data_IF_604079713440
#
_entry.id   IF_604079713440
#
_cell.length_a   1.000
_cell.length_b   1.000
_cell.length_c   1.000
_cell.angle_alpha   90.00
_cell.angle_beta   90.00
_cell.angle_gamma   90.00
#
_symmetry.space_group_name_H-M   'P 1'
#
loop_
_entity.id
_entity.type
_entity.pdbx_description
1 polymer ?
#
# COMPACT_ATOMS: atom_id res chain seq x y z
N UNK A 1 36.75 25.01 -7.68
CA UNK A 1 36.55 23.37 -8.14
C UNK A 1 35.23 23.23 -7.92
N UNK A 2 34.37 23.29 -8.54
CA UNK A 2 32.85 22.79 -8.31
C UNK A 2 32.81 21.63 -8.85
N UNK A 3 32.39 20.42 -7.93
CA UNK A 3 31.36 19.46 -8.67
C UNK A 3 30.70 18.61 -7.30
N UNK A 4 29.55 18.15 -7.20
CA UNK A 4 28.38 17.79 -8.04
C UNK A 4 27.78 16.66 -7.22
N UNK A 5 26.63 16.52 -7.13
CA UNK A 5 25.81 15.55 -6.97
C UNK A 5 24.27 15.50 -6.53
N UNK A 6 23.60 16.54 -6.79
CA UNK A 6 22.03 16.70 -6.41
C UNK A 6 21.52 14.94 -6.89
N UNK A 7 20.90 14.90 -5.34
CA UNK A 7 20.09 13.91 -5.58
C UNK A 7 18.55 13.96 -5.00
N UNK A 8 17.52 13.82 -6.23
CA UNK A 8 16.75 14.13 -6.45
C UNK A 8 15.65 13.19 -5.51
N UNK A 9 15.26 13.58 -4.47
CA UNK A 9 14.38 13.21 -3.40
C UNK A 9 12.71 12.90 -4.06
N UNK A 10 12.73 11.96 -4.96
CA UNK A 10 11.59 11.66 -5.50
C UNK A 10 10.41 11.08 -4.51
N UNK A 11 9.70 12.80 -3.93
CA UNK A 11 8.41 12.58 -3.17
C UNK A 11 7.50 12.12 -4.17
N UNK A 12 7.48 10.79 -4.16
CA UNK A 12 6.18 10.59 -5.06
C UNK A 12 4.82 10.43 -3.75
N UNK A 13 4.19 11.62 -3.67
CA UNK A 13 3.05 11.33 -3.42
C UNK A 13 1.39 10.73 -2.70
N UNK A 14 2.01 11.43 -1.89
CA UNK A 14 1.55 10.85 -0.39
C UNK A 14 0.14 11.86 -0.09
N UNK A 15 0.05 12.73 -0.98
CA UNK A 15 -1.34 13.59 -0.57
C UNK A 15 -2.42 13.70 -1.98
N UNK A 16 -2.31 12.54 -2.88
CA UNK A 16 -3.77 11.82 -3.90
C UNK A 16 -4.90 11.41 -3.16
N UNK A 17 -4.45 10.38 -2.35
CA UNK A 17 -5.30 9.81 -1.62
C UNK A 17 -6.38 10.49 -0.75
N UNK A 18 -6.30 11.49 -0.16
CA UNK A 18 -7.29 12.48 0.56
C UNK A 18 -8.16 13.27 -0.36
N UNK A 19 -7.90 13.73 -1.47
CA UNK A 19 -8.86 14.13 -2.33
C UNK A 19 -10.33 12.93 -2.76
N UNK A 20 -10.11 11.94 -2.62
CA UNK A 20 -11.21 11.12 -2.54
C UNK A 20 -12.51 10.82 -1.69
N UNK A 21 -11.85 11.18 -0.29
CA UNK A 21 -12.64 10.50 1.15
C UNK A 21 -13.74 11.63 1.23
N UNK A 22 -13.45 12.89 0.66
CA UNK A 22 -14.86 13.62 1.34
C UNK A 22 -15.95 13.41 0.33
N UNK A 23 -15.88 13.10 -0.47
CA UNK A 23 -17.03 12.98 -1.90
C UNK A 23 -18.36 11.67 -1.36
N UNK A 24 -17.56 10.80 -1.03
CA UNK A 24 -18.37 8.94 -0.73
C UNK A 24 -19.18 9.37 0.43
N UNK A 25 -19.94 10.04 1.17
CA UNK A 25 -20.93 9.97 1.71
C UNK A 25 -22.38 10.00 0.53
N UNK A 26 -22.53 8.56 -0.27
CA UNK A 26 -23.98 8.64 -0.78
C UNK A 26 -24.04 7.11 -1.58
N UNK A 27 -24.43 6.26 -1.19
CA UNK A 27 -24.96 5.02 -2.02
C UNK A 27 -24.63 4.42 -3.58
N UNK A 28 -24.30 3.19 -3.47
CA UNK A 28 -24.26 2.06 -4.42
C UNK A 28 -25.53 2.22 -5.54
N UNK A 29 -25.17 2.58 -6.82
CA UNK A 29 -25.63 1.20 -7.59
C UNK A 29 -24.97 2.12 -9.11
N UNK A 30 -24.52 0.85 -9.96
CA UNK A 30 -23.76 1.31 -11.07
C UNK A 30 -24.62 1.94 -12.05
N UNK A 31 -24.43 3.20 -12.35
CA UNK A 31 -24.35 4.60 -13.49
C UNK A 31 -23.01 5.48 -13.28
N UNK A 32 -22.75 5.20 -14.56
CA UNK A 32 -21.89 6.70 -14.58
C UNK A 32 -22.41 7.94 -14.44
N UNK A 33 -22.80 8.85 -13.46
CA UNK A 33 -23.11 9.55 -13.39
C UNK A 33 -22.45 11.13 -13.77
N UNK A 34 -22.81 11.60 -15.06
CA UNK A 34 -21.77 12.81 -15.16
C UNK A 34 -21.91 13.52 -14.12
N UNK A 35 -21.29 14.07 -13.19
CA UNK A 35 -20.46 14.81 -12.17
C UNK A 35 -20.46 16.17 -13.15
N UNK A 36 -21.13 17.29 -13.23
CA UNK A 36 -20.88 18.28 -14.14
C UNK A 36 -20.80 19.17 -13.41
N UNK A 37 -19.90 19.88 -12.96
CA UNK A 37 -19.17 21.11 -12.25
C UNK A 37 -19.64 22.06 -12.58
N UNK A 38 -21.17 23.09 -12.77
CA UNK A 38 -21.86 23.88 -13.41
C UNK A 38 -21.11 25.18 -13.43
N UNK A 39 -20.09 25.87 -12.89
CA UNK A 39 -19.27 26.56 -12.29
C UNK A 39 -18.18 26.75 -13.53
N UNK A 40 -17.54 25.59 -14.08
CA UNK A 40 -15.86 25.39 -14.48
C UNK A 40 -16.09 24.23 -15.89
N UNK A 41 -17.38 24.22 -15.95
CA UNK A 41 -17.70 22.98 -17.57
C UNK A 41 -16.84 21.66 -17.25
N UNK A 42 -16.24 21.72 -16.43
CA UNK A 42 -15.22 20.36 -16.00
C UNK A 42 -15.81 19.20 -16.29
N UNK A 43 -16.39 18.40 -17.31
CA UNK A 43 -16.74 16.78 -17.39
C UNK A 43 -15.53 15.58 -17.44
N UNK A 44 -15.56 14.79 -16.27
CA UNK A 44 -15.25 14.01 -16.27
C UNK A 44 -15.39 12.61 -18.05
N UNK A 45 -14.61 12.77 -18.91
CA UNK A 45 -15.12 12.05 -20.36
C UNK A 45 -14.59 11.11 -19.90
N UNK A 46 -13.63 10.30 -19.41
CA UNK A 46 -13.09 9.29 -19.04
C UNK A 46 -12.54 8.47 -17.39
N UNK A 47 -12.86 7.53 -17.67
CA UNK A 47 -12.22 7.20 -16.06
C UNK A 47 -12.10 5.37 -16.45
N UNK A 48 -10.58 5.11 -15.67
CA UNK A 48 -10.28 3.66 -15.83
C UNK A 48 -9.63 3.55 -14.57
N UNK A 49 -10.19 2.07 -14.34
CA UNK A 49 -9.60 1.81 -12.70
C UNK A 49 -7.72 1.18 -13.18
N UNK A 50 -6.77 2.16 -12.78
CA UNK A 50 -5.07 1.77 -12.67
C UNK A 50 -4.92 0.63 -12.41
N UNK A 51 -3.94 0.05 -13.22
CA UNK A 51 -3.84 -1.06 -12.37
C UNK A 51 -2.70 -1.07 -11.27
N UNK A 52 -2.46 -1.65 -10.37
CA UNK A 52 -1.82 -2.02 -8.85
C UNK A 52 -0.59 -2.32 -9.50
N UNK A 53 0.31 -2.00 -9.07
CA UNK A 53 1.75 -2.04 -9.03
C UNK A 53 1.73 -3.24 -8.46
N UNK A 54 3.42 -3.63 -8.14
CA UNK A 54 3.78 -4.65 -7.23
C UNK A 54 3.82 -3.72 -5.96
N UNK A 55 3.82 -3.98 -4.88
CA UNK A 55 3.69 -2.66 -3.19
C UNK A 55 4.15 -4.11 -2.38
N UNK A 56 5.09 -3.25 -1.27
CA UNK A 56 4.46 -4.44 -0.17
C UNK A 56 3.82 -4.69 0.47
N UNK A 57 3.52 -5.68 1.15
CA UNK A 57 2.26 -5.60 1.94
C UNK A 57 1.79 -4.77 2.58
N UNK A 58 2.35 -4.62 3.84
CA UNK A 58 1.88 -3.11 4.74
C UNK A 58 1.70 -1.91 3.90
N UNK A 59 1.75 -1.86 2.70
CA UNK A 59 1.47 -0.66 2.04
C UNK A 59 0.13 -1.07 0.66
N UNK A 60 -0.41 -2.31 1.13
CA UNK A 60 -1.48 -2.56 0.32
C UNK A 60 -3.02 -1.75 0.37
N UNK A 61 -3.27 -1.12 -0.47
CA UNK A 61 -4.77 -0.49 -0.22
C UNK A 61 -5.82 -1.38 -0.55
N UNK A 62 -5.93 -2.49 -0.74
CA UNK A 62 -6.88 -3.55 -0.90
C UNK A 62 -7.28 -4.44 0.43
N UNK A 63 -5.91 -4.59 1.12
CA UNK A 63 -6.18 -5.50 2.35
C UNK A 63 -5.47 -4.79 3.29
N UNK A 64 -6.58 -4.35 4.51
CA UNK A 64 -6.23 -3.47 5.47
C UNK A 64 -5.24 -4.34 6.22
N UNK A 65 -4.62 -3.58 7.08
CA UNK A 65 -2.70 -3.65 7.43
C UNK A 65 -2.85 -3.06 9.36
N UNK A 66 -2.37 -3.79 10.22
CA UNK A 66 -2.50 -4.01 11.32
C UNK A 66 -0.73 -3.40 11.70
N UNK A 67 -0.18 -2.18 11.88
CA UNK A 67 1.18 -2.49 12.34
C UNK A 67 1.59 -2.48 13.96
N UNK A 68 2.34 -3.34 14.12
CA UNK A 68 2.27 -3.90 15.45
C UNK A 68 3.90 -4.16 16.00
N UNK A 69 4.62 -3.50 16.81
CA UNK A 69 6.17 -3.95 17.12
C UNK A 69 6.53 -5.06 17.30
N UNK A 70 7.07 -5.70 16.58
CA UNK A 70 7.81 -7.09 16.83
C UNK A 70 6.60 -8.17 17.39
N UNK A 71 5.73 -8.23 16.75
CA UNK A 71 4.90 -9.18 16.72
C UNK A 71 5.32 -10.54 15.91
N UNK A 72 5.77 -11.42 15.91
CA UNK A 72 6.71 -12.51 15.29
C UNK A 72 5.63 -14.21 15.32
N UNK A 73 4.82 -14.24 16.51
CA UNK A 73 4.00 -15.16 16.84
C UNK A 73 3.37 -15.81 16.18
N UNK A 74 2.41 -14.58 15.45
CA UNK A 74 0.68 -15.20 14.74
C UNK A 74 1.01 -14.03 14.20
N UNK A 75 -0.04 -14.17 13.19
CA UNK A 75 -0.71 -13.05 12.09
C UNK A 75 -1.41 -12.25 12.64
N UNK A 76 -1.28 -10.68 12.78
CA UNK A 76 -2.15 -9.90 13.65
C UNK A 76 -3.49 -9.38 12.80
N UNK A 77 -4.24 -9.53 13.55
CA UNK A 77 -5.65 -9.12 12.40
C UNK A 77 -5.74 -9.54 11.16
N UNK A 78 -5.82 -9.03 9.96
CA UNK A 78 -5.55 -9.10 8.45
C UNK A 78 -4.33 -8.74 8.01
N UNK A 79 -3.60 -9.40 8.82
CA UNK A 79 -2.04 -9.48 8.56
C UNK A 79 -1.76 -10.51 7.06
N UNK A 80 -2.64 -11.76 7.18
CA UNK A 80 -2.61 -12.54 6.73
C UNK A 80 -2.89 -12.54 5.05
N UNK A 81 -3.82 -11.79 5.01
CA UNK A 81 -4.50 -11.88 3.40
C UNK A 81 -3.81 -10.44 2.87
N UNK A 82 -3.56 -11.17 1.26
CA UNK A 82 -2.65 -10.16 0.76
C UNK A 82 -3.30 -10.15 -0.82
N UNK A 83 -3.51 -9.12 -1.62
CA UNK A 83 -3.50 -9.27 -3.33
C UNK A 83 -2.15 -9.80 -4.00
N UNK A 84 -2.31 -10.06 -5.25
CA UNK A 84 -1.95 -11.07 -6.15
C UNK A 84 -0.10 -9.80 -5.96
N UNK A 85 -0.68 -8.48 -6.24
CA UNK A 85 0.52 -7.88 -6.11
C UNK A 85 1.39 -7.51 -5.33
N UNK A 86 0.87 -8.12 -4.08
CA UNK A 86 1.90 -8.06 -2.10
C UNK A 86 3.01 -8.33 -2.89
N UNK A 87 4.18 -8.11 -2.00
CA UNK A 87 5.45 -9.07 -1.89
C UNK A 87 5.45 -8.76 -0.15
N UNK A 88 6.86 -9.85 0.42
CA UNK A 88 6.94 -10.04 1.86
C UNK A 88 8.22 -8.95 1.42
N UNK A 89 7.79 -7.83 2.57
CA UNK A 89 8.89 -7.36 3.25
C UNK A 89 10.13 -7.66 3.40
N UNK A 90 10.18 -8.76 3.90
CA UNK A 90 11.51 -9.12 4.45
C UNK A 90 12.35 -10.32 3.51
N UNK A 91 11.25 -10.77 2.68
CA UNK A 91 12.20 -11.43 1.22
C UNK A 91 12.34 -11.02 0.31
N UNK A 92 11.55 -9.94 -0.05
CA UNK A 92 11.85 -9.31 -1.52
C UNK A 92 11.18 -9.80 -2.67
N UNK A 93 10.28 -11.09 -2.39
CA UNK A 93 9.62 -12.49 -3.24
C UNK A 93 7.90 -11.69 -2.94
N UNK A 94 7.52 -12.05 -4.34
CA UNK A 94 5.67 -12.22 -3.97
C UNK A 94 5.11 -12.91 -2.80
N UNK A 95 4.52 -12.55 -2.11
CA UNK A 95 3.66 -13.26 -1.00
C UNK A 95 3.61 -14.65 -1.11
N UNK A 96 2.85 -14.83 -2.07
CA UNK A 96 2.76 -15.92 -2.55
C UNK A 96 3.67 -17.36 -2.92
N UNK A 97 5.19 -16.86 -2.88
CA UNK A 97 6.06 -17.13 -2.90
C UNK A 97 6.86 -17.58 -1.20
N UNK A 98 6.47 -16.80 -0.39
CA UNK A 98 7.01 -16.83 0.68
C UNK A 98 6.88 -17.89 1.73
N UNK A 99 7.66 -18.61 1.83
CA UNK A 99 7.67 -19.75 3.39
C UNK A 99 7.05 -19.18 4.90
N UNK A 100 7.94 -18.56 4.68
CA UNK A 100 7.90 -17.87 6.38
C UNK A 100 6.74 -16.50 6.24
N UNK A 101 5.72 -16.82 5.57
CA UNK A 101 4.78 -15.75 5.68
C UNK A 101 3.80 -15.94 6.62
N UNK A 102 3.46 -16.84 7.03
CA UNK A 102 2.64 -17.29 8.29
C UNK A 102 2.83 -18.44 9.27
N UNK A 103 4.02 -18.63 9.38
CA UNK A 103 5.03 -19.46 10.38
C UNK A 103 5.31 -19.01 11.43
N UNK A 104 4.38 -19.39 13.06
CA UNK A 104 4.67 -18.74 13.92
C UNK A 104 6.07 -18.58 14.46
N UNK A 105 6.26 -18.12 15.27
CA UNK A 105 7.72 -17.09 15.64
C UNK A 105 8.36 -16.29 14.85
N UNK A 106 8.10 -16.62 13.34
CA UNK A 106 8.94 -15.88 12.53
C UNK A 106 7.80 -15.54 11.46
N UNK A 107 6.30 -14.82 11.63
CA UNK A 107 5.32 -14.30 10.79
C UNK A 107 5.33 -13.10 9.66
N UNK A 108 6.28 -13.68 8.57
CA UNK A 108 6.70 -12.36 8.02
C UNK A 108 5.51 -11.59 7.60
N UNK A 109 4.41 -11.86 7.43
CA UNK A 109 2.87 -11.40 7.80
C UNK A 109 2.52 -9.82 7.94
N UNK A 110 3.66 -9.91 9.37
CA UNK A 110 3.11 -8.58 9.91
C UNK A 110 4.76 -8.06 10.04
N UNK A 111 5.87 -7.87 8.73
CA UNK A 111 6.63 -7.42 8.63
C UNK A 111 6.35 -6.01 8.15
N UNK A 112 6.57 -4.39 8.84
CA UNK A 112 6.73 -3.21 8.08
C UNK A 112 8.06 -2.12 8.16
N UNK A 113 8.08 -1.13 7.26
CA UNK A 113 8.88 -0.58 7.21
C UNK A 113 8.99 0.36 8.33
N UNK A 114 8.28 0.33 9.27
CA UNK A 114 8.14 1.67 10.47
C UNK A 114 8.54 0.53 11.91
N UNK A 115 8.49 -0.65 11.40
CA UNK A 115 9.56 -1.32 12.91
C UNK A 115 10.99 -1.21 13.15
N UNK A 116 11.45 -1.09 14.46
CA UNK A 116 12.93 -1.24 14.55
C UNK A 116 13.13 -2.76 14.12
N UNK A 117 12.13 -3.73 14.53
CA UNK A 117 12.21 -5.33 14.88
C UNK A 117 12.79 -5.64 13.42
N UNK A 118 11.62 -5.39 12.39
CA UNK A 118 11.09 -5.70 11.17
C UNK A 118 12.84 -4.93 10.25
N UNK A 119 12.97 -3.59 10.80
CA UNK A 119 14.12 -3.26 9.68
C UNK A 119 15.22 -4.05 9.71
N UNK A 120 15.42 -3.89 11.25
CA UNK A 120 16.46 -4.98 11.52
C UNK A 120 16.51 -6.20 11.32
N UNK A 121 15.78 -6.38 10.98
CA UNK A 121 15.70 -8.41 10.91
C UNK A 121 15.90 -8.24 9.34
N UNK A 122 15.26 -7.20 8.12
CA UNK A 122 15.50 -7.56 7.03
C UNK A 122 17.01 -6.98 6.86
N UNK A 123 17.21 -5.91 7.20
CA UNK A 123 18.72 -5.62 7.08
C UNK A 123 19.31 -6.53 7.56
N UNK A 124 19.79 -7.44 8.20
CA UNK A 124 21.19 -8.13 9.16
C UNK A 124 21.40 -9.40 7.94
#
# INVERSE_FOLDING_TARGET
RRSGGEHGKTLFHRQCFNFLAEVVAGTSKEKSAEVVDEECGLAITYSKKGNVMPHARYDCMEQSFTRRENDTSEPVDNNLNFCEQCYCYICDKPVSKCEFWKVPSLCHCNAHNKSKYWKAHRDA
#
